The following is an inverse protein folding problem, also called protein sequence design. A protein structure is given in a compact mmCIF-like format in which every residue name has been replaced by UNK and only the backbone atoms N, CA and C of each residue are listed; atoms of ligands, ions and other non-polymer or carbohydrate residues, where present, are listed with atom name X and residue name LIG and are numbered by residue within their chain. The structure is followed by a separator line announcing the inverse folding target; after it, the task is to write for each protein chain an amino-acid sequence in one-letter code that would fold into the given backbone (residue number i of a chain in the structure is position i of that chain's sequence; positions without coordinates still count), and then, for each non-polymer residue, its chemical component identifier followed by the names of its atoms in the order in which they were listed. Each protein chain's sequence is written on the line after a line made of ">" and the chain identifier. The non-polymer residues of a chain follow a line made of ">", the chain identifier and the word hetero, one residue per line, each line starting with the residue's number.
data_IF_848557179299
#
_entry.id   IF_848557179299
#
_cell.length_a   1.000
_cell.length_b   1.000
_cell.length_c   1.000
_cell.angle_alpha   90.00
_cell.angle_beta   90.00
_cell.angle_gamma   90.00
#
_symmetry.space_group_name_H-M   'P 1'
#
loop_
_entity.id
_entity.type
_entity.pdbx_description
1 polymer ?
#
# COMPACT_ATOMS: atom_id res chain seq x y z
N UNK A 1 28.93 -16.56 -1.09
CA UNK A 1 28.44 -15.09 -1.57
C UNK A 1 28.14 -14.29 0.04
N UNK A 2 28.93 -13.35 -0.11
CA UNK A 2 27.97 -11.78 0.92
C UNK A 2 26.99 -11.69 0.29
N UNK A 3 25.80 -11.69 1.50
CA UNK A 3 24.36 -10.81 1.72
C UNK A 3 24.38 -9.96 0.59
N UNK A 4 24.04 -9.28 0.14
CA UNK A 4 23.57 -7.82 -0.43
C UNK A 4 23.02 -7.05 0.82
N UNK A 5 24.09 -5.80 0.40
CA UNK A 5 23.08 -4.79 1.49
C UNK A 5 21.65 -4.47 1.63
N UNK A 6 21.01 -4.68 2.12
CA UNK A 6 19.19 -4.04 2.18
C UNK A 6 19.53 -3.05 3.11
N UNK A 7 18.16 -1.66 2.88
CA UNK A 7 18.37 -0.65 3.50
C UNK A 7 16.34 -1.52 3.74
N UNK A 8 15.99 -0.87 4.90
CA UNK A 8 14.78 -1.16 5.63
C UNK A 8 14.50 0.15 6.12
N UNK A 9 13.48 1.28 5.37
CA UNK A 9 13.26 1.99 5.48
C UNK A 9 12.05 2.44 6.62
N UNK A 10 11.89 3.49 7.65
CA UNK A 10 10.97 2.76 8.68
C UNK A 10 10.21 4.52 8.97
N UNK A 11 9.66 5.33 8.36
CA UNK A 11 9.26 6.52 8.86
C UNK A 11 8.24 6.58 10.10
N UNK A 12 8.69 6.78 11.19
CA UNK A 12 8.03 7.10 12.43
C UNK A 12 7.39 8.26 12.80
N UNK A 13 6.11 8.39 13.37
CA UNK A 13 5.67 9.44 14.11
C UNK A 13 4.55 8.82 14.94
N UNK A 14 4.70 9.45 16.04
CA UNK A 14 3.63 9.23 17.18
C UNK A 14 3.11 8.03 17.22
N UNK A 15 4.48 7.17 17.47
CA UNK A 15 3.63 5.01 17.53
C UNK A 15 4.69 4.65 18.85
N UNK A 16 4.87 5.25 19.65
CA UNK A 16 5.63 5.10 20.81
C UNK A 16 5.02 3.82 21.00
N UNK A 17 4.13 3.33 21.11
CA UNK A 17 3.61 2.24 21.63
C UNK A 17 3.57 0.88 20.78
N UNK A 18 3.78 1.23 19.42
CA UNK A 18 4.02 0.17 18.37
C UNK A 18 5.64 -0.25 18.08
N UNK A 19 6.30 0.80 18.33
CA UNK A 19 7.85 0.90 17.36
C UNK A 19 8.63 -0.35 18.20
N UNK A 20 9.22 -0.29 19.13
CA UNK A 20 9.39 -1.66 19.57
C UNK A 20 9.68 -2.52 18.71
N UNK A 21 8.02 -3.27 18.93
CA UNK A 21 7.95 -4.60 18.14
C UNK A 21 7.88 -4.35 16.44
N UNK A 22 7.97 -3.13 15.72
CA UNK A 22 8.27 -3.20 14.83
C UNK A 22 10.00 -3.19 14.60
N UNK A 23 10.74 -2.36 15.47
CA UNK A 23 12.30 -2.34 14.92
C UNK A 23 12.67 -3.82 15.61
N UNK A 24 12.30 -4.50 16.74
CA UNK A 24 12.92 -5.42 17.00
C UNK A 24 12.76 -6.68 15.68
N UNK A 25 11.42 -6.43 15.19
CA UNK A 25 11.12 -7.64 13.93
C UNK A 25 12.04 -7.28 12.71
N UNK A 26 12.58 -6.12 12.66
CA UNK A 26 13.36 -5.75 11.36
C UNK A 26 14.91 -6.58 11.97
N UNK A 27 15.20 -6.19 13.56
CA UNK A 27 16.59 -6.65 13.50
C UNK A 27 17.02 -8.24 14.35
N UNK A 28 15.37 -9.11 14.30
CA UNK A 28 15.37 -9.97 14.25
C UNK A 28 15.21 -10.84 12.95
N UNK A 29 15.65 -9.90 11.89
CA UNK A 29 15.37 -11.10 10.14
C UNK A 29 16.63 -11.39 10.14
N UNK A 30 16.53 -13.01 10.15
CA UNK A 30 17.63 -14.04 9.40
C UNK A 30 18.50 -13.66 8.13
N UNK A 31 18.04 -12.36 7.47
CA UNK A 31 19.25 -11.92 6.48
C UNK A 31 20.09 -10.87 7.13
N UNK A 32 21.15 -11.03 7.79
CA UNK A 32 21.92 -9.88 8.76
C UNK A 32 22.52 -8.82 7.97
N UNK A 33 23.14 -9.07 6.64
CA UNK A 33 23.17 -7.61 6.32
C UNK A 33 22.49 -6.45 5.72
N UNK A 34 21.71 -5.97 6.81
CA UNK A 34 20.55 -4.95 6.87
C UNK A 34 21.41 -3.45 7.55
N UNK A 35 20.67 -2.42 6.79
CA UNK A 35 20.68 -1.27 7.29
C UNK A 35 19.57 -0.34 7.87
N UNK A 36 19.49 0.20 8.72
CA UNK A 36 17.98 0.08 9.75
C UNK A 36 17.68 2.00 9.86
N UNK A 37 17.06 2.52 9.01
CA UNK A 37 16.77 4.24 9.06
C UNK A 37 15.58 4.44 9.21
N UNK A 38 15.61 4.72 10.79
CA UNK A 38 13.93 5.51 11.34
C UNK A 38 14.38 6.52 10.87
N UNK A 39 13.28 7.07 10.48
CA UNK A 39 12.93 8.87 10.13
C UNK A 39 11.80 9.16 10.76
N UNK A 40 12.20 10.11 12.05
CA UNK A 40 11.34 10.27 13.20
C UNK A 40 11.02 11.59 12.84
N UNK A 41 10.09 11.67 11.99
CA UNK A 41 9.11 13.05 11.46
C UNK A 41 8.61 14.08 12.34
N UNK A 42 9.31 14.05 13.57
CA UNK A 42 8.87 15.49 14.67
C UNK A 42 7.89 14.73 15.31
N UNK A 43 7.91 13.19 16.15
CA UNK A 43 7.28 12.83 17.17
C UNK A 43 7.68 13.76 18.38
N UNK A 44 6.39 13.75 19.27
CA UNK A 44 6.28 14.27 20.31
C UNK A 44 5.50 13.31 21.62
N UNK A 45 5.78 11.71 21.90
CA UNK A 45 4.86 11.03 22.19
C UNK A 45 6.03 10.45 22.78
N UNK A 46 7.45 10.07 22.47
CA UNK A 46 8.84 9.57 22.78
C UNK A 46 9.23 8.74 22.26
N UNK A 47 8.55 8.69 20.58
CA UNK A 47 9.03 8.01 19.48
C UNK A 47 10.57 8.17 19.29
N UNK A 48 10.86 9.27 19.19
CA UNK A 48 12.13 9.69 18.67
C UNK A 48 13.56 8.97 19.58
N UNK A 49 13.02 9.07 21.16
CA UNK A 49 13.66 8.82 22.02
C UNK A 49 13.78 7.16 21.85
N UNK A 50 12.89 6.45 21.89
CA UNK A 50 13.72 5.44 21.31
C UNK A 50 13.94 4.93 19.94
N UNK A 51 13.85 5.44 19.12
CA UNK A 51 14.42 5.56 17.82
C UNK A 51 16.30 5.41 18.12
N UNK A 52 17.04 6.72 19.21
CA UNK A 52 17.35 7.12 19.38
C UNK A 52 18.42 5.92 20.35
N UNK A 53 17.33 5.10 21.53
CA UNK A 53 18.26 4.26 22.14
C UNK A 53 18.43 2.71 21.21
N UNK A 54 17.47 2.51 20.08
CA UNK A 54 18.12 1.75 19.24
C UNK A 54 19.61 1.85 18.57
N UNK A 55 19.62 3.25 18.02
CA UNK A 55 21.15 3.60 17.14
C UNK A 55 22.29 3.36 18.48
N UNK A 56 21.89 3.56 19.61
CA UNK A 56 22.78 3.20 20.83
C UNK A 56 23.63 1.38 20.70
N UNK A 57 22.31 0.93 20.64
CA UNK A 57 22.78 0.11 21.00
C UNK A 57 22.86 -1.63 19.57
N UNK A 58 22.20 -1.09 18.59
CA UNK A 58 22.49 -1.45 17.31
C UNK A 58 23.10 -0.59 16.18
N UNK A 59 24.23 -1.30 15.94
CA UNK A 59 25.42 -0.25 14.68
C UNK A 59 24.38 -0.43 13.53
N UNK A 60 23.73 -1.37 13.03
CA UNK A 60 22.74 -1.27 11.76
C UNK A 60 22.06 -0.18 11.97
N UNK A 61 21.52 0.88 13.15
CA UNK A 61 20.89 1.36 13.33
C UNK A 61 21.12 2.99 13.02
N UNK A 62 20.31 3.73 11.85
CA UNK A 62 20.29 4.54 11.85
C UNK A 62 19.55 5.68 12.03
N UNK A 63 19.30 7.04 13.09
CA UNK A 63 18.02 7.91 13.19
C UNK A 63 18.63 8.67 12.47
N UNK A 64 16.91 9.66 11.50
CA UNK A 64 17.26 10.72 10.87
C UNK A 64 15.61 11.65 12.26
N UNK A 65 16.20 13.33 12.41
CA UNK A 65 14.34 13.85 13.06
C UNK A 65 14.87 14.72 12.30
N UNK A 66 13.69 15.11 11.41
CA UNK A 66 13.00 15.83 10.83
C UNK A 66 11.75 16.62 11.65
N UNK A 67 11.43 18.04 11.19
CA UNK A 67 10.35 18.62 11.19
C UNK A 67 9.56 17.78 10.47
N UNK A 68 7.93 17.40 11.31
CA UNK A 68 6.74 17.21 10.70
C UNK A 68 7.04 17.11 9.14
N UNK A 69 6.63 16.30 8.36
CA UNK A 69 6.69 16.48 6.71
C UNK A 69 5.71 15.51 6.14
N UNK A 70 5.30 14.58 6.97
CA UNK A 70 4.36 13.66 6.68
C UNK A 70 4.83 12.15 6.25
N UNK A 71 4.59 11.96 5.81
CA UNK A 71 5.15 9.65 5.63
C UNK A 71 6.14 9.63 4.24
N UNK A 72 5.54 10.09 3.34
CA UNK A 72 6.13 10.73 2.24
C UNK A 72 7.37 11.32 2.26
N UNK A 73 7.48 12.71 2.87
CA UNK A 73 8.70 13.15 3.06
C UNK A 73 9.52 12.59 4.39
N UNK A 74 9.12 11.55 5.15
CA UNK A 74 9.90 10.81 6.11
C UNK A 74 10.47 9.53 4.81
N UNK A 75 9.86 8.86 3.85
CA UNK A 75 10.37 8.02 3.36
C UNK A 75 11.36 8.53 2.25
N UNK A 76 11.04 9.77 1.33
CA UNK A 76 12.14 10.41 0.59
C UNK A 76 13.26 10.44 1.57
N UNK A 77 13.18 11.02 2.52
CA UNK A 77 14.89 11.02 3.72
C UNK A 77 15.48 10.13 4.10
N UNK A 78 15.04 8.91 3.84
CA UNK A 78 15.25 7.19 4.09
C UNK A 78 15.80 6.59 2.56
N UNK A 79 14.87 7.25 1.66
CA UNK A 79 15.85 6.83 0.36
C UNK A 79 17.24 7.87 -0.20
N UNK A 80 17.19 8.78 0.52
CA UNK A 80 18.13 10.11 -0.29
C UNK A 80 19.47 9.50 0.80
N UNK A 81 19.18 8.68 2.17
CA UNK A 81 20.44 8.00 2.74
C UNK A 81 20.61 6.84 2.85
N UNK A 82 19.88 6.24 1.76
CA UNK A 82 20.25 4.81 1.87
C UNK A 82 21.25 4.17 1.05
N UNK A 83 22.10 3.05 1.46
CA UNK A 83 23.66 2.78 0.60
C UNK A 83 22.81 0.84 0.30
N UNK A 84 22.29 0.37 0.62
CA UNK A 84 21.96 -0.58 0.24
C UNK A 84 21.94 -0.88 -1.54
N UNK A 85 22.04 -2.08 -1.39
CA UNK A 85 21.62 -2.76 -3.31
C UNK A 85 19.90 -2.44 -3.57
N UNK A 86 19.22 -2.80 -2.53
CA UNK A 86 17.68 -2.96 -2.26
C UNK A 86 17.46 -2.18 -1.44
N UNK A 87 15.89 -1.68 -1.12
CA UNK A 87 15.54 -1.18 -0.21
C UNK A 87 13.92 -2.02 -0.30
N UNK A 88 13.84 -2.25 1.10
CA UNK A 88 12.09 -2.35 1.63
C UNK A 88 11.64 -1.25 2.82
N UNK A 89 10.25 -0.93 2.42
CA UNK A 89 9.51 -0.03 3.68
C UNK A 89 8.99 -0.71 4.48
N UNK A 90 8.69 -0.35 5.84
CA UNK A 90 7.43 -0.88 6.74
C UNK A 90 7.49 0.32 7.59
N UNK A 91 5.77 0.16 7.95
CA UNK A 91 5.26 1.31 8.48
C UNK A 91 5.24 1.11 9.93
N UNK A 92 5.21 1.79 10.72
CA UNK A 92 6.55 1.83 12.60
C UNK A 92 5.76 1.17 13.01
N UNK A 93 4.39 1.19 13.03
CA UNK A 93 3.09 0.13 13.51
C UNK A 93 2.65 -1.46 13.15
N UNK A 94 3.53 -1.70 12.04
CA UNK A 94 3.34 -3.39 11.73
C UNK A 94 4.59 -4.29 12.28
N UNK A 95 4.85 -5.23 12.20
CA UNK A 95 5.72 -5.99 12.15
C UNK A 95 6.18 -7.13 10.53
N UNK A 96 7.49 -7.71 10.78
CA UNK A 96 7.68 -8.67 10.17
C UNK A 96 8.31 -9.75 10.58
N UNK A 97 7.58 -11.21 9.92
CA UNK A 97 8.01 -12.37 10.25
C UNK A 97 9.60 -12.58 9.76
N UNK A 98 10.32 -13.42 10.61
CA UNK A 98 11.88 -13.01 10.63
C UNK A 98 12.36 -14.05 9.05
N UNK A 99 12.12 -14.21 8.13
CA UNK A 99 12.72 -15.05 7.38
C UNK A 99 11.85 -14.12 6.67
N UNK A 100 11.23 -12.80 6.26
CA UNK A 100 11.10 -12.07 5.68
C UNK A 100 11.65 -11.43 4.45
N UNK A 101 12.87 -10.94 4.93
CA UNK A 101 13.13 -10.09 4.01
C UNK A 101 14.21 -11.36 3.12
N UNK A 102 14.79 -12.43 3.90
CA UNK A 102 15.62 -13.42 3.69
C UNK A 102 15.14 -13.85 2.92
N UNK A 103 13.63 -14.24 2.22
CA UNK A 103 12.39 -14.76 1.34
C UNK A 103 12.71 -13.68 0.37
N UNK A 104 12.01 -12.47 0.64
CA UNK A 104 12.19 -12.06 -0.49
C UNK A 104 13.66 -11.32 -1.72
N UNK A 105 14.86 -11.95 -0.71
CA UNK A 105 15.95 -11.41 -1.34
C UNK A 105 15.93 -12.87 -2.22
N UNK A 106 15.85 -13.75 -1.91
CA UNK A 106 16.36 -15.13 -2.22
C UNK A 106 15.40 -15.82 -3.94
N UNK A 107 14.02 -15.11 -3.53
CA UNK A 107 13.36 -15.03 -4.82
C UNK A 107 13.76 -13.81 -5.39
N UNK A 108 14.53 -12.50 -5.39
CA UNK A 108 15.00 -11.53 -5.80
C UNK A 108 16.34 -12.15 -6.45
N UNK A 109 17.26 -12.65 -5.89
CA UNK A 109 18.52 -13.18 -6.65
C UNK A 109 17.80 -14.67 -8.04
N UNK A 110 16.99 -14.96 -7.56
CA UNK A 110 16.70 -16.70 -8.27
C UNK A 110 16.11 -15.78 -10.05
N UNK A 111 15.49 -14.84 -9.63
CA UNK A 111 14.41 -14.17 -10.76
C UNK A 111 15.12 -13.27 -11.59
N UNK A 112 16.13 -12.69 -11.10
CA UNK A 112 16.73 -11.34 -11.14
C UNK A 112 15.66 -9.98 -11.34
N UNK A 113 14.38 -10.19 -10.76
CA UNK A 113 13.50 -9.56 -10.62
C UNK A 113 13.99 -8.05 -9.81
N UNK A 114 13.37 -6.94 -11.13
CA UNK A 114 13.86 -5.36 -10.08
C UNK A 114 12.85 -5.27 -8.88
N UNK A 115 11.83 -6.09 -8.98
CA UNK A 115 10.85 -5.94 -7.93
C UNK A 115 10.38 -6.70 -7.09
N UNK A 116 10.34 -7.55 -5.44
CA UNK A 116 9.37 -8.74 -5.29
C UNK A 116 8.58 -8.27 -4.15
N UNK A 117 7.50 -8.71 -4.26
CA UNK A 117 6.57 -8.20 -3.70
C UNK A 117 5.49 -10.04 -3.11
N UNK A 118 5.68 -9.71 -1.89
CA UNK A 118 4.65 -10.54 -1.19
C UNK A 118 3.51 -10.60 -0.70
N UNK A 119 2.28 -11.13 -0.19
CA UNK A 119 1.24 -11.03 0.11
C UNK A 119 1.65 -10.51 1.85
N UNK A 120 0.54 -10.39 3.03
CA UNK A 120 0.30 -10.01 4.09
C UNK A 120 -1.12 -10.66 4.74
N UNK A 121 -0.75 -10.12 6.31
CA UNK A 121 -1.57 -10.72 6.84
C UNK A 121 -2.05 -9.47 7.94
N UNK A 122 -3.23 -9.14 8.52
CA UNK A 122 -4.20 -8.68 8.77
C UNK A 122 -3.81 -8.88 10.37
N UNK A 123 -3.47 -8.36 11.24
CA UNK A 123 -3.35 -8.40 12.71
C UNK A 123 -4.14 -7.59 13.40
N UNK A 124 -5.25 -8.25 13.99
CA UNK A 124 -5.89 -7.09 15.07
C UNK A 124 -5.59 -6.93 16.30
N UNK A 125 -6.12 -5.52 16.64
CA UNK A 125 -5.53 -5.61 18.19
C UNK A 125 -6.20 -6.52 19.16
N UNK A 126 -7.06 -7.30 18.93
CA UNK A 126 -7.74 -8.71 19.59
C UNK A 126 -7.34 -9.95 19.15
N UNK A 127 -6.19 -10.10 18.21
CA UNK A 127 -5.50 -10.87 17.78
C UNK A 127 -5.98 -11.58 17.23
N UNK A 128 -6.90 -11.46 16.65
CA UNK A 128 -7.43 -12.15 15.36
C UNK A 128 -6.22 -11.72 14.09
N UNK A 129 -6.31 -13.25 13.22
CA UNK A 129 -5.24 -12.37 11.97
C UNK A 129 -6.06 -13.05 11.10
N UNK A 130 -6.06 -12.64 9.61
CA UNK A 130 -6.61 -12.90 8.34
C UNK A 130 -5.86 -12.73 7.63
N UNK A 131 -5.48 -13.50 6.36
CA UNK A 131 -4.58 -13.66 5.69
C UNK A 131 -5.00 -12.88 4.38
N UNK A 132 -4.20 -12.06 3.86
CA UNK A 132 -4.76 -11.51 2.85
C UNK A 132 -5.07 -12.28 1.09
N UNK A 133 -5.97 -12.09 0.50
CA UNK A 133 -6.67 -12.82 -0.25
C UNK A 133 -5.35 -13.13 -1.92
N UNK A 134 -4.93 -13.76 -2.51
CA UNK A 134 -4.21 -14.44 -3.56
C UNK A 134 -4.63 -15.04 -4.49
N UNK A 135 -3.64 -15.93 -5.50
CA UNK A 135 -3.81 -16.51 -6.61
C UNK A 135 -2.42 -17.62 -6.47
N UNK A 136 -1.33 -16.91 -6.28
CA UNK A 136 -0.09 -17.24 -6.13
C UNK A 136 0.34 -18.12 -5.56
N UNK A 137 0.37 -19.68 -5.64
CA UNK A 137 1.08 -20.70 -4.94
C UNK A 137 2.41 -20.54 -5.45
N UNK A 138 3.25 -20.83 -3.74
CA UNK A 138 5.09 -20.37 -4.50
C UNK A 138 5.08 -19.06 -5.25
N UNK A 139 5.64 -18.97 -6.24
CA UNK A 139 6.41 -17.90 -6.85
C UNK A 139 6.34 -17.47 -8.26
N UNK A 140 5.53 -16.85 -8.78
CA UNK A 140 5.32 -16.57 -10.36
C UNK A 140 6.04 -14.97 -10.69
N UNK A 141 7.00 -15.30 -11.70
CA UNK A 141 8.40 -14.16 -12.04
C UNK A 141 7.17 -13.62 -13.51
N UNK A 142 6.50 -12.17 -13.92
CA UNK A 142 6.04 -11.82 -14.82
C UNK A 142 6.68 -10.51 -15.55
N UNK A 143 6.26 -10.49 -17.17
CA UNK A 143 6.78 -9.06 -17.23
C UNK A 143 6.08 -7.75 -16.90
N UNK A 144 6.59 -6.42 -16.90
CA UNK A 144 5.57 -5.01 -16.52
C UNK A 144 4.44 -5.17 -16.79
N UNK A 145 3.64 -5.57 -18.04
CA UNK A 145 2.43 -5.54 -18.63
C UNK A 145 1.36 -6.52 -17.55
N UNK A 146 1.63 -7.38 -17.30
CA UNK A 146 1.34 -8.47 -16.44
C UNK A 146 1.51 -7.61 -15.23
N UNK A 147 2.35 -7.14 -14.18
CA UNK A 147 2.66 -7.11 -13.21
C UNK A 147 1.66 -5.43 -13.12
N UNK A 148 1.82 -5.18 -13.52
CA UNK A 148 0.68 -3.55 -14.05
C UNK A 148 -1.14 -4.09 -13.96
N UNK A 149 -0.91 -5.19 -14.71
CA UNK A 149 -2.49 -5.71 -14.44
C UNK A 149 -2.87 -6.19 -13.48
N UNK A 150 -1.83 -6.98 -12.49
CA UNK A 150 -1.99 -7.72 -10.99
C UNK A 150 -1.99 -6.67 -10.02
N UNK A 151 -1.75 -5.10 -10.05
CA UNK A 151 -1.39 -4.17 -9.69
C UNK A 151 -3.14 -3.46 -9.87
N UNK A 152 -3.91 -3.57 -10.71
CA UNK A 152 -4.94 -2.99 -11.25
C UNK A 152 -6.09 -3.85 -10.61
N UNK A 153 -5.55 -4.66 -10.75
CA UNK A 153 -7.20 -5.93 -10.43
C UNK A 153 -6.85 -6.51 -9.13
N UNK A 154 -5.57 -5.89 -8.14
CA UNK A 154 -4.91 -6.11 -6.56
C UNK A 154 -5.17 -7.93 -6.80
N UNK A 155 -4.31 -8.61 -7.53
CA UNK A 155 -4.12 -9.79 -7.80
C UNK A 155 -2.40 -9.97 -7.22
N UNK A 156 -2.78 -11.02 -5.50
CA UNK A 156 -1.33 -11.08 -5.01
C UNK A 156 -0.60 -9.66 -4.58
N UNK A 157 -1.15 -8.44 -5.01
CA UNK A 157 -0.56 -7.39 -4.40
C UNK A 157 -1.57 -6.20 -4.24
N UNK A 158 -0.88 -5.12 -3.69
CA UNK A 158 -1.59 -3.62 -3.95
C UNK A 158 -1.33 -2.68 -4.08
N UNK A 159 -1.14 -0.83 -3.97
CA UNK A 159 -0.59 -0.15 -4.36
C UNK A 159 0.49 0.02 -3.12
N UNK A 160 -0.10 -0.55 -1.81
CA UNK A 160 1.29 -0.40 -0.61
C UNK A 160 2.64 -0.55 -0.95
N UNK A 161 3.70 0.24 -0.42
CA UNK A 161 4.86 0.33 -0.62
C UNK A 161 5.88 -0.98 0.03
N UNK A 162 4.86 -1.42 1.22
CA UNK A 162 5.38 -2.03 2.14
C UNK A 162 5.09 -3.52 1.59
N UNK A 163 6.13 -4.69 2.48
CA UNK A 163 5.56 -6.64 1.79
C UNK A 163 6.75 -6.24 0.21
N UNK A 164 7.83 -5.68 0.38
CA UNK A 164 8.12 -5.24 -0.92
C UNK A 164 9.19 -5.02 -0.80
N UNK A 165 10.30 -5.67 -1.65
CA UNK A 165 11.74 -6.04 -2.00
C UNK A 165 12.01 -4.68 -3.72
N UNK A 166 13.08 -4.03 -3.34
CA UNK A 166 13.00 -2.75 -4.49
C UNK A 166 14.31 -2.71 -4.69
N UNK A 167 14.60 -2.91 -6.35
CA UNK A 167 16.42 -2.81 -6.32
C UNK A 167 16.34 -1.12 -6.42
N UNK A 168 17.08 -0.96 -5.09
CA UNK A 168 17.38 0.67 -5.03
C UNK A 168 17.35 1.83 -6.22
N UNK A 169 17.88 1.17 -7.24
CA UNK A 169 18.13 1.92 -8.54
C UNK A 169 16.40 2.73 -9.37
N UNK A 170 15.24 1.86 -8.94
CA UNK A 170 14.02 2.12 -9.17
C UNK A 170 13.56 3.73 -8.51
N UNK A 171 14.39 4.12 -7.35
CA UNK A 171 13.82 5.22 -6.81
C UNK A 171 15.48 6.60 -7.20
N UNK A 172 16.16 6.17 -7.93
CA UNK A 172 16.87 7.36 -8.79
C UNK A 172 16.41 8.60 -9.19
N UNK A 173 15.10 8.15 -10.03
CA UNK A 173 14.66 9.62 -10.79
C UNK A 173 12.79 9.67 -9.60
N UNK A 174 12.65 8.38 -8.81
CA UNK A 174 11.20 8.42 -8.24
C UNK A 174 11.17 9.08 -6.65
N UNK A 175 9.96 9.72 -6.20
CA UNK A 175 9.93 10.45 -4.97
C UNK A 175 8.66 10.20 -4.49
N UNK A 176 8.20 10.29 -3.40
CA UNK A 176 6.87 10.25 -2.82
C UNK A 176 6.58 11.61 -2.82
N UNK A 177 5.50 12.23 -3.42
CA UNK A 177 4.77 13.40 -3.23
C UNK A 177 4.61 13.91 -2.17
N UNK A 178 4.97 14.93 -1.74
CA UNK A 178 5.15 15.18 -0.09
C UNK A 178 3.70 15.99 -0.15
N UNK A 179 3.45 16.36 1.27
CA UNK A 179 2.63 16.90 1.67
C UNK A 179 1.01 15.91 0.94
N UNK A 180 0.63 15.18 0.77
CA UNK A 180 -0.54 14.40 -0.19
C UNK A 180 -0.76 13.11 1.26
N UNK A 181 -1.68 13.27 0.77
CA UNK A 181 -2.72 11.16 1.54
C UNK A 181 -2.22 10.48 -0.15
N UNK A 182 -2.42 9.09 0.13
CA UNK A 182 -2.63 8.00 -0.70
C UNK A 182 -1.22 8.05 -1.88
N UNK A 183 0.07 8.87 -1.48
CA UNK A 183 1.12 8.69 -2.26
C UNK A 183 1.63 7.22 -2.32
N UNK A 184 1.51 6.36 -1.86
CA UNK A 184 1.80 4.96 -1.99
C UNK A 184 0.74 4.56 -3.85
N UNK A 185 -0.54 4.96 -3.73
CA UNK A 185 -1.18 4.97 -5.22
C UNK A 185 -0.46 5.92 -6.03
N UNK A 186 -0.10 6.94 -5.82
CA UNK A 186 0.47 7.75 -6.88
C UNK A 186 2.27 7.17 -7.54
N UNK A 187 3.03 6.52 -6.51
CA UNK A 187 4.25 6.05 -6.69
C UNK A 187 4.29 4.95 -7.09
N UNK A 188 3.65 3.49 -7.04
CA UNK A 188 3.21 2.51 -7.03
C UNK A 188 3.59 2.03 -8.72
N UNK A 189 2.67 2.54 -9.68
CA UNK A 189 2.46 2.57 -11.10
C UNK A 189 3.97 3.13 -11.84
N UNK A 190 3.89 4.08 -11.60
CA UNK A 190 5.61 5.03 -11.96
C UNK A 190 6.56 3.93 -12.01
N UNK A 191 6.39 3.29 -10.65
CA UNK A 191 7.94 2.10 -10.18
C UNK A 191 7.61 0.64 -10.96
N UNK A 192 6.90 0.46 -10.89
CA UNK A 192 5.82 -0.63 -12.21
C UNK A 192 6.48 -0.33 -13.71
N UNK A 193 6.24 1.05 -14.10
CA UNK A 193 6.62 1.11 -15.41
C UNK A 193 8.20 0.75 -15.90
N UNK A 194 9.23 1.50 -14.68
CA UNK A 194 10.44 1.54 -14.87
C UNK A 194 11.05 -0.14 -14.26
N UNK A 195 10.15 -1.18 -13.89
CA UNK A 195 10.14 -2.41 -13.97
C UNK A 195 10.95 -3.16 -15.02
N UNK A 196 11.41 -4.20 -15.56
CA UNK A 196 11.63 -5.28 -16.64
C UNK A 196 10.82 -6.74 -15.78
N UNK A 197 10.89 -6.88 -15.27
CA UNK A 197 10.02 -8.12 -14.29
C UNK A 197 9.78 -7.87 -12.46
N UNK A 198 8.63 -8.33 -12.22
CA UNK A 198 7.91 -8.33 -10.89
C UNK A 198 8.17 -9.61 -10.55
N UNK A 199 8.44 -10.19 -9.73
CA UNK A 199 8.35 -11.49 -8.76
C UNK A 199 6.86 -11.01 -7.99
N UNK A 200 5.86 -11.81 -7.66
CA UNK A 200 4.76 -12.40 -6.69
C UNK A 200 5.02 -13.62 -5.90
N UNK A 201 5.27 -13.26 -4.57
CA UNK A 201 5.04 -14.58 -3.92
C UNK A 201 3.92 -15.02 -2.98
N UNK A 202 3.43 -16.41 -2.84
CA UNK A 202 2.33 -16.83 -2.31
C UNK A 202 2.82 -16.69 -0.62
N UNK A 203 4.22 -15.68 0.04
CA UNK A 203 4.17 -15.62 0.90
C UNK A 203 3.65 -14.61 2.33
N UNK A 204 2.96 -14.89 3.18
CA UNK A 204 2.25 -13.60 3.97
C UNK A 204 3.20 -13.37 5.38
N UNK A 205 4.25 -12.96 4.86
CA UNK A 205 5.51 -12.89 5.87
C UNK A 205 5.43 -11.34 6.48
N UNK A 206 4.36 -10.37 5.94
CA UNK A 206 4.24 -9.06 6.57
C UNK A 206 2.98 -8.82 7.38
N UNK A 207 3.17 -8.51 8.56
CA UNK A 207 2.07 -8.35 9.31
C UNK A 207 1.41 -6.61 9.51
N UNK A 208 0.51 -6.88 8.97
CA UNK A 208 -0.13 -5.19 9.01
C UNK A 208 -1.11 -4.97 10.48
N UNK A 209 -1.20 -4.08 10.86
CA UNK A 209 -1.84 -4.45 12.06
C UNK A 209 -3.05 -3.65 12.01
N UNK A 210 -3.85 -3.86 12.28
CA UNK A 210 -5.50 -2.92 12.06
C UNK A 210 -5.81 -2.43 13.39
N UNK A 211 -5.19 -0.93 13.49
CA UNK A 211 -5.81 -0.47 14.56
C UNK A 211 -7.20 0.25 14.21
N UNK A 212 -7.60 0.55 15.81
CA UNK A 212 -8.76 1.65 15.69
C UNK A 212 -8.70 2.95 15.37
N UNK A 213 -7.51 3.76 15.49
CA UNK A 213 -7.23 4.41 15.35
C UNK A 213 -6.46 5.22 14.16
N UNK A 214 -6.43 4.37 13.13
CA UNK A 214 -5.17 4.16 12.24
C UNK A 214 -5.52 5.34 11.21
N UNK A 215 -4.87 5.79 10.34
CA UNK A 215 -5.33 6.91 9.76
C UNK A 215 -5.90 6.55 8.39
N UNK A 216 -6.59 5.62 7.85
CA UNK A 216 -7.35 5.08 6.97
C UNK A 216 -9.11 5.32 7.17
N UNK A 217 -8.92 4.77 8.94
CA UNK A 217 -10.41 5.02 9.32
C UNK A 217 -10.48 6.40 9.87
N UNK A 218 -9.85 7.66 9.61
CA UNK A 218 -10.19 8.66 9.69
C UNK A 218 -11.85 8.79 9.08
N UNK A 219 -12.94 9.93 9.80
CA UNK A 219 -13.51 10.85 9.21
C UNK A 219 -13.47 11.03 7.98
N UNK A 220 -14.65 11.57 6.83
CA UNK A 220 -14.00 12.05 5.61
C UNK A 220 -13.30 13.30 5.44
N UNK A 221 -12.50 14.09 4.99
CA UNK A 221 -12.03 15.42 4.64
C UNK A 221 -11.30 15.45 3.47
N UNK A 222 -11.25 16.99 2.84
CA UNK A 222 -11.54 16.61 1.42
C UNK A 222 -10.35 16.52 0.86
N UNK A 223 -9.37 16.55 1.36
CA UNK A 223 -7.55 16.35 1.40
C UNK A 223 -7.85 14.61 0.40
N UNK A 224 -8.95 13.89 0.84
CA UNK A 224 -9.08 12.33 0.76
C UNK A 224 -9.63 12.17 -0.87
N UNK A 225 -9.88 13.59 -1.33
CA UNK A 225 -10.33 13.32 -2.60
C UNK A 225 -9.05 13.12 -3.74
N UNK A 226 -7.96 13.47 -2.91
CA UNK A 226 -6.43 12.93 -4.07
C UNK A 226 -6.97 11.76 -4.51
N UNK A 227 -7.24 10.41 -3.78
CA UNK A 227 -7.44 9.51 -4.34
C UNK A 227 -7.79 9.30 -6.20
N UNK A 228 -9.37 10.05 -6.16
CA UNK A 228 -9.79 10.54 -7.42
C UNK A 228 -9.39 11.29 -8.40
N UNK A 229 -8.43 12.15 -8.12
CA UNK A 229 -7.07 12.74 -9.03
C UNK A 229 -6.27 11.89 -9.44
N UNK A 230 -5.46 10.78 -8.49
CA UNK A 230 -4.36 9.79 -8.58
C UNK A 230 -5.08 8.68 -9.71
N UNK A 231 -6.05 8.09 -9.49
CA UNK A 231 -7.20 7.43 -10.26
C UNK A 231 -7.37 7.65 -11.37
N UNK A 232 -7.80 8.93 -11.98
CA UNK A 232 -8.23 9.54 -13.42
C UNK A 232 -6.66 9.88 -13.75
N UNK A 233 -5.76 10.47 -13.06
CA UNK A 233 -4.25 10.44 -13.52
C UNK A 233 -3.84 8.98 -14.33
N UNK A 234 -3.65 7.91 -13.30
CA UNK A 234 -3.06 6.72 -13.62
C UNK A 234 -4.52 5.61 -14.89
N UNK A 235 -5.67 6.04 -14.82
CA UNK A 235 -6.62 5.63 -15.68
C UNK A 235 -5.70 6.31 -17.02
N UNK A 236 -5.92 7.42 -17.46
CA UNK A 236 -5.67 8.34 -18.31
C UNK A 236 -4.29 7.59 -18.85
N UNK A 237 -3.16 7.67 -18.02
CA UNK A 237 -1.56 7.10 -18.37
C UNK A 237 -2.14 5.37 -18.89
N UNK A 238 -1.80 4.98 -18.18
CA UNK A 238 -2.50 3.37 -18.49
C UNK A 238 -3.31 3.29 -19.93
N UNK A 239 -4.42 3.51 -20.14
CA UNK A 239 -5.49 3.56 -20.98
C UNK A 239 -4.90 3.97 -22.01
N UNK A 240 -3.81 5.09 -22.58
CA UNK A 240 -2.99 5.97 -23.53
C UNK A 240 -1.88 4.41 -24.03
N UNK A 241 -0.80 4.64 -22.74
CA UNK A 241 0.38 3.71 -22.72
C UNK A 241 -0.17 2.08 -22.78
N UNK A 242 -0.72 1.88 -22.35
CA UNK A 242 -1.01 0.25 -22.44
C UNK A 242 -2.21 0.01 -22.45
N UNK A 243 -3.09 0.05 -23.98
CA UNK A 243 -4.62 0.11 -24.68
C UNK A 243 -5.22 -1.03 -23.85
N UNK A 244 -4.39 -2.71 -23.81
CA UNK A 244 -4.91 -3.65 -23.38
C UNK A 244 -5.41 -3.82 -21.83
N UNK A 245 -4.88 -2.87 -21.34
CA UNK A 245 -4.62 -2.63 -19.29
C UNK A 245 -6.32 -1.54 -19.57
N UNK A 246 -6.82 -1.05 -20.62
CA UNK A 246 -7.86 0.11 -20.64
C UNK A 246 -8.59 -0.69 -19.29
N UNK A 247 -9.48 -1.59 -19.44
CA UNK A 247 -10.54 -2.67 -18.53
C UNK A 247 -10.18 -2.65 -16.70
N UNK A 248 -8.57 -2.86 -16.55
CA UNK A 248 -8.14 -3.25 -16.08
C UNK A 248 -7.79 -1.75 -15.05
N UNK A 249 -7.51 -0.60 -15.92
CA UNK A 249 -7.25 1.23 -15.01
C UNK A 249 -8.56 1.67 -14.50
N UNK A 250 -9.74 1.23 -15.31
CA UNK A 250 -11.30 1.70 -15.52
C UNK A 250 -11.66 0.71 -14.02
N UNK A 251 -11.48 -0.56 -14.08
CA UNK A 251 -11.84 -1.09 -12.33
C UNK A 251 -10.80 -0.66 -11.29
N UNK A 252 -9.74 -0.49 -11.59
CA UNK A 252 -8.62 0.14 -10.21
C UNK A 252 -9.62 1.84 -10.14
N UNK A 253 -9.51 2.28 -10.76
CA UNK A 253 -10.54 3.99 -11.09
C UNK A 253 -11.73 3.99 -10.02
N UNK A 254 -12.60 3.34 -10.82
CA UNK A 254 -14.25 2.45 -10.04
C UNK A 254 -13.51 2.57 -9.00
N UNK A 255 -12.87 1.12 -8.11
CA UNK A 255 -12.62 0.55 -6.49
C UNK A 255 -12.21 2.18 -6.17
N UNK A 256 -11.46 2.93 -6.53
CA UNK A 256 -10.89 4.58 -5.45
C UNK A 256 -12.20 5.36 -5.48
N UNK A 257 -12.98 5.54 -6.55
CA UNK A 257 -14.25 6.28 -6.46
C UNK A 257 -14.94 5.35 -5.77
N UNK A 258 -15.68 4.46 -5.63
CA UNK A 258 -16.47 3.95 -4.56
C UNK A 258 -15.76 3.66 -3.32
N UNK A 259 -14.27 3.69 -3.24
CA UNK A 259 -13.65 4.12 -1.81
C UNK A 259 -13.89 5.48 -1.06
N UNK A 260 -13.59 6.49 -1.89
CA UNK A 260 -14.12 7.52 -1.54
C UNK A 260 -15.78 8.24 -1.62
N UNK A 261 -16.39 7.48 -2.55
CA UNK A 261 -17.93 8.05 -2.38
C UNK A 261 -18.45 8.01 -1.27
N UNK A 262 -18.06 6.03 -0.56
CA UNK A 262 -18.56 5.70 1.19
C UNK A 262 -18.54 6.56 1.66
N UNK A 263 -17.79 7.08 1.83
CA UNK A 263 -16.36 7.95 3.07
C UNK A 263 -17.79 8.96 3.25
N UNK A 264 -17.32 10.04 1.89
CA UNK A 264 -18.68 11.16 1.48
C UNK A 264 -19.59 11.60 2.76
N UNK A 265 -19.82 12.50 3.72
CA UNK A 265 -20.94 12.22 4.55
C UNK A 265 -22.23 12.85 3.06
N UNK A 266 -23.33 12.44 3.60
CA UNK A 266 -24.76 12.81 3.19
C UNK A 266 -25.60 14.52 3.32
N UNK A 267 -24.19 15.16 3.88
CA UNK A 267 -25.02 17.08 3.93
C UNK A 267 -24.60 17.48 3.01
N UNK A 268 -25.22 18.26 2.91
CA UNK A 268 -25.65 19.66 1.67
C UNK A 268 -24.02 20.12 1.47
N UNK A 269 -22.69 20.30 2.55
CA UNK A 269 -21.46 20.46 2.59
C UNK A 269 -20.55 19.65 1.41
N UNK A 270 -20.87 18.63 1.25
CA UNK A 270 -20.51 17.80 0.63
C UNK A 270 -20.99 17.26 -0.88
N UNK A 271 -22.00 18.34 -1.30
CA UNK A 271 -23.10 17.57 -2.84
C UNK A 271 -21.77 18.15 -3.66
N UNK A 272 -20.83 18.79 -3.91
CA UNK A 272 -20.02 19.07 -4.92
C UNK A 272 -19.19 17.70 -5.05
N UNK A 273 -18.64 17.23 -4.04
CA UNK A 273 -17.43 16.20 -3.55
C UNK A 273 -17.93 15.07 -4.07
N UNK A 274 -19.37 14.48 -3.74
CA UNK A 274 -20.60 13.79 -3.97
C UNK A 274 -20.66 13.33 -5.50
N UNK A 275 -20.78 14.49 -6.23
CA UNK A 275 -21.25 14.73 -6.99
C UNK A 275 -20.15 14.31 -8.18
N UNK A 276 -18.78 15.24 -7.96
CA UNK A 276 -17.94 14.83 -8.71
C UNK A 276 -17.51 13.40 -8.80
N UNK A 277 -17.49 12.85 -7.74
CA UNK A 277 -16.85 11.25 -7.65
C UNK A 277 -18.19 10.39 -8.48
N UNK A 278 -19.45 10.77 -8.20
CA UNK A 278 -20.61 9.85 -9.12
C UNK A 278 -20.15 10.23 -10.73
N UNK A 279 -19.89 11.45 -10.99
CA UNK A 279 -19.62 11.71 -12.26
C UNK A 279 -18.59 10.93 -12.72
N UNK A 280 -17.28 10.66 -11.99
CA UNK A 280 -16.28 9.57 -11.83
C UNK A 280 -16.37 8.28 -12.52
N UNK A 281 -16.95 7.43 -11.52
CA UNK A 281 -18.17 6.12 -11.63
C UNK A 281 -19.02 5.82 -12.45
N UNK A 282 -19.98 7.15 -13.13
CA UNK A 282 -20.72 7.10 -14.61
C UNK A 282 -19.82 6.79 -15.65
N UNK A 283 -18.39 7.45 -15.75
CA UNK A 283 -17.30 7.56 -16.79
C UNK A 283 -16.97 6.55 -17.04
N UNK A 284 -16.61 5.20 -16.13
CA UNK A 284 -16.39 3.95 -16.19
C UNK A 284 -17.00 2.63 -16.12
N UNK A 285 -18.36 2.90 -15.54
CA UNK A 285 -19.09 2.59 -15.26
C UNK A 285 -19.66 1.00 -16.44
N UNK A 286 -19.84 1.52 -17.53
CA UNK A 286 -19.68 0.36 -19.03
C UNK A 286 -18.70 0.04 -18.78
N UNK A 287 -17.36 0.21 -18.80
CA UNK A 287 -16.54 -0.68 -19.59
C UNK A 287 -16.29 -1.70 -18.13
N UNK A 288 -16.04 -1.35 -16.62
CA UNK A 288 -16.25 -2.40 -15.60
C UNK A 288 -17.46 -3.31 -15.88
N UNK A 289 -18.67 -2.66 -15.69
CA UNK A 289 -19.61 -3.68 -16.05
C UNK A 289 -19.12 -5.02 -17.63
N UNK A 290 -18.55 -4.72 -18.56
CA UNK A 290 -18.00 -5.49 -19.36
C UNK A 290 -17.00 -6.45 -19.69
N UNK A 291 -16.01 -5.99 -18.12
CA UNK A 291 -15.02 -6.60 -17.54
C UNK A 291 -14.84 -8.23 -17.00
N UNK A 292 -14.42 -8.89 -17.63
CA UNK A 292 -14.42 -10.28 -17.48
C UNK A 292 -13.86 -10.05 -15.64
N UNK A 293 -13.39 -9.73 -15.71
CA UNK A 293 -12.03 -9.66 -14.35
C UNK A 293 -13.22 -9.28 -13.25
N UNK A 294 -13.72 -8.52 -13.70
CA UNK A 294 -14.15 -7.45 -12.37
C UNK A 294 -15.26 -8.40 -11.57
N UNK A 295 -15.14 -9.12 -10.34
CA UNK A 295 -15.93 -9.45 -10.22
C UNK A 295 -17.12 -9.10 -9.40
N UNK A 296 -18.60 -9.87 -9.26
CA UNK A 296 -19.52 -9.56 -7.91
C UNK A 296 -19.90 -8.17 -7.38
N UNK A 297 -18.87 -8.46 -6.65
CA UNK A 297 -18.64 -7.30 -4.99
C UNK A 297 -18.08 -5.72 -5.69
N UNK A 298 -17.88 -5.43 -7.25
CA UNK A 298 -17.42 -4.64 -7.97
C UNK A 298 -18.98 -4.00 -8.80
N UNK A 299 -19.16 -5.31 -9.65
CA UNK A 299 -20.59 -4.68 -10.51
C UNK A 299 -21.93 -5.00 -9.69
N UNK A 300 -21.92 -5.59 -8.77
CA UNK A 300 -23.26 -5.52 -7.95
C UNK A 300 -23.53 -3.92 -7.76
N UNK A 301 -22.71 -3.07 -6.84
CA UNK A 301 -22.77 -1.57 -6.77
C UNK A 301 -22.98 -0.98 -7.75
N UNK A 302 -22.05 -0.91 -9.36
CA UNK A 302 -22.20 -0.30 -9.98
C UNK A 302 -23.56 -0.68 -10.93
N UNK A 303 -24.01 -1.56 -10.78
CA UNK A 303 -25.50 -1.74 -11.47
C UNK A 303 -26.70 -1.01 -10.78
N UNK A 304 -26.54 -1.28 -9.20
CA UNK A 304 -27.27 -0.13 -8.36
C UNK A 304 -27.55 1.41 -8.86
N UNK A 305 -25.93 1.72 -9.57
CA UNK A 305 -25.56 3.31 -9.71
C UNK A 305 -26.88 3.60 -10.77
N UNK A 306 -27.52 2.23 -11.88
CA UNK A 306 -28.46 2.81 -12.66
C UNK A 306 -29.54 3.30 -12.06
N UNK A 307 -30.03 2.81 -10.86
CA UNK A 307 -31.17 2.94 -10.89
C UNK A 307 -30.76 4.70 -9.44
N UNK A 308 -30.18 4.30 -8.74
CA UNK A 308 -29.81 5.25 -7.35
C UNK A 308 -28.26 5.02 -6.66
N UNK A 309 -27.44 5.95 -6.89
CA UNK A 309 -26.18 5.89 -5.84
C UNK A 309 -26.58 5.55 -4.59
N UNK A 310 -27.99 6.47 -3.89
CA UNK A 310 -28.38 5.41 -2.51
C UNK A 310 -28.33 4.57 -2.43
N UNK A 311 -28.63 3.39 -3.40
CA UNK A 311 -28.95 2.09 -3.10
C UNK A 311 -27.33 1.13 -3.03
N UNK A 312 -26.38 2.69 -3.20
CA UNK A 312 -24.84 1.50 -3.02
C UNK A 312 -24.55 2.02 -1.36
N UNK A 313 -24.84 2.49 -0.89
CA UNK A 313 -24.97 2.72 0.86
C UNK A 313 -25.90 1.66 1.50
N UNK A 314 -26.71 1.44 0.55
CA UNK A 314 -27.54 0.34 1.39
C UNK A 314 -26.91 -1.24 1.28
N UNK A 315 -26.25 -1.26 0.70
CA UNK A 315 -25.86 -2.39 0.51
C UNK A 315 -24.35 -2.53 1.11
N UNK A 316 -23.82 -1.39 1.32
CA UNK A 316 -22.75 -1.34 2.45
C UNK A 316 -23.13 -1.55 3.53
N UNK A 317 -24.39 -1.09 4.12
CA UNK A 317 -24.26 -1.45 5.09
C UNK A 317 -25.55 -2.85 5.50
N UNK A 318 -26.18 -3.64 4.58
CA UNK A 318 -26.34 -4.66 4.30
C UNK A 318 -25.26 -5.76 4.69
N UNK A 319 -24.05 -5.37 4.22
CA UNK A 319 -22.78 -6.36 4.45
C UNK A 319 -22.38 -6.32 5.72
N UNK A 320 -22.26 -4.82 6.21
CA UNK A 320 -21.67 -4.68 7.69
C UNK A 320 -23.02 -5.50 9.00
N UNK A 321 -24.03 -5.61 8.52
CA UNK A 321 -25.06 -6.54 9.38
C UNK A 321 -24.79 -7.67 9.22
N UNK A 322 -24.53 -8.59 8.34
CA UNK A 322 -24.48 -10.00 7.69
C UNK A 322 -23.18 -10.59 8.36
N UNK A 323 -21.82 -9.09 8.29
CA UNK A 323 -20.77 -9.76 9.25
C UNK A 323 -21.23 -10.55 10.62
N UNK A 324 -21.54 -8.82 11.20
CA UNK A 324 -22.40 -9.15 12.39
C UNK A 324 -22.82 -10.35 13.11
N UNK A 325 -23.80 -10.83 12.13
CA UNK A 325 -24.79 -11.75 12.26
C UNK A 325 -24.03 -13.55 12.26
N UNK A 326 -23.16 -13.50 11.71
CA UNK A 326 -21.86 -14.24 11.23
C UNK A 326 -21.30 -14.63 13.00
N UNK A 327 -20.82 -13.67 13.49
CA UNK A 327 -20.18 -13.80 14.66
C UNK A 327 -21.18 -14.25 15.75
N UNK A 328 -21.82 -14.49 16.04
CA UNK A 328 -23.04 -15.28 17.44
C UNK A 328 -22.77 -17.14 16.92
#
# INVERSE_FOLDING_TARGET
>A
MSQSLISVIVPVYNVKEYLNTCVESILNQTHENLEVILVDDGSTDGSGEICDSYAKTDTRVQVLHTTNGGQAAARNRGIEVCKGEYLTFIDSDDSMEPELIETLYLAQKKSGANLVSCRWRNVYEDGRIERSSGQTNGSVTVGKEEALRRMLYQIDTDVCVWAKLYQRDLFKSLRFEEGKIYEDFAIMFPILEQTKKVTFLGYDGYCYLQRSAGTMRQSFHRKKMALIDYAEVMYRHISTVYPKLAEAAAYRAVRADFNIYLQIPRTAEYKEERKRVENCIKKYRKTVLRDQYAGFGTKAPLLCTWISFGLVYRLKDMKKLGKRQGQI
#
